data_IF_013732159646
#
_entry.id   IF_013732159646
#
_cell.length_a   1.000
_cell.length_b   1.000
_cell.length_c   1.000
_cell.angle_alpha   90.00
_cell.angle_beta   90.00
_cell.angle_gamma   90.00
#
_symmetry.space_group_name_H-M   'P 1'
#
loop_
_entity.id
_entity.type
_entity.pdbx_description
1 polymer ?
#
# COMPACT_ATOMS: atom_id res chain seq x y z
N UNK A 1 -18.34 6.73 -10.21
CA UNK A 1 -17.05 5.41 -10.42
C UNK A 1 -16.70 4.97 -8.80
N UNK A 2 -16.43 6.47 -8.15
CA UNK A 2 -15.81 6.33 -6.76
C UNK A 2 -16.57 5.06 -6.11
N UNK A 3 -17.74 5.01 -5.75
CA UNK A 3 -18.49 4.50 -4.99
C UNK A 3 -18.49 2.75 -5.73
N UNK A 4 -18.18 2.80 -7.05
CA UNK A 4 -17.52 1.41 -7.57
C UNK A 4 -16.70 0.62 -7.38
N UNK A 5 -15.53 1.45 -7.27
CA UNK A 5 -14.53 1.24 -7.27
C UNK A 5 -14.16 0.78 -5.49
N UNK A 6 -14.86 1.63 -4.51
CA UNK A 6 -15.37 1.14 -2.93
C UNK A 6 -15.77 -0.09 -2.77
N UNK A 7 -16.39 -0.40 -3.81
CA UNK A 7 -17.47 -1.86 -3.89
C UNK A 7 -16.35 -2.77 -3.66
N UNK A 8 -15.87 -2.97 -5.36
CA UNK A 8 -14.92 -3.97 -5.94
C UNK A 8 -14.09 -3.89 -4.45
N UNK A 9 -13.01 -2.72 -4.07
CA UNK A 9 -12.09 -2.49 -3.17
C UNK A 9 -12.40 -3.78 -1.93
N UNK A 10 -14.14 -3.46 -1.48
CA UNK A 10 -14.66 -3.96 -0.04
C UNK A 10 -15.01 -5.56 0.00
N UNK A 11 -15.66 -5.56 -1.20
CA UNK A 11 -16.24 -7.05 -1.62
C UNK A 11 -15.20 -8.11 -1.99
N UNK A 12 -13.88 -7.51 -3.12
CA UNK A 12 -12.99 -8.24 -2.81
C UNK A 12 -11.97 -8.69 -1.97
N UNK A 13 -12.27 -7.43 -1.23
CA UNK A 13 -10.58 -7.31 -0.30
C UNK A 13 -11.35 -8.55 0.98
N UNK A 14 -12.46 -8.17 1.08
CA UNK A 14 -13.87 -9.69 2.06
C UNK A 14 -13.22 -10.61 1.35
N UNK A 15 -13.24 -10.68 0.24
CA UNK A 15 -12.92 -12.43 -0.09
C UNK A 15 -11.59 -12.82 0.06
N UNK A 16 -10.80 -11.91 0.12
CA UNK A 16 -9.49 -12.65 0.47
C UNK A 16 -8.96 -13.45 1.92
N UNK A 17 -10.13 -12.84 2.98
CA UNK A 17 -10.50 -13.91 3.95
C UNK A 17 -10.18 -14.64 3.81
N UNK A 18 -11.07 -15.71 2.75
CA UNK A 18 -11.03 -17.13 2.35
C UNK A 18 -9.58 -17.71 2.50
N UNK A 19 -8.63 -16.66 1.93
CA UNK A 19 -7.36 -17.14 1.19
C UNK A 19 -6.06 -16.81 2.59
N UNK A 20 -6.42 -16.35 3.84
CA UNK A 20 -5.45 -16.45 4.51
C UNK A 20 -4.22 -17.28 5.08
N UNK A 21 -5.04 -18.23 5.37
CA UNK A 21 -4.52 -19.35 5.69
C UNK A 21 -3.37 -19.54 5.24
N UNK A 22 -3.91 -19.73 3.03
CA UNK A 22 -2.71 -19.94 2.43
C UNK A 22 -1.46 -19.21 2.47
N UNK A 23 -1.53 -18.02 3.35
CA UNK A 23 -0.29 -16.76 3.32
C UNK A 23 0.43 -16.76 4.65
N UNK A 24 -0.38 -17.89 5.84
CA UNK A 24 0.06 -18.32 7.12
C UNK A 24 1.74 -17.92 7.10
N UNK A 25 2.36 -18.59 6.31
CA UNK A 25 4.11 -18.45 6.26
C UNK A 25 4.45 -16.78 6.00
N UNK A 26 3.83 -16.11 5.07
CA UNK A 26 3.73 -14.84 4.91
C UNK A 26 3.78 -13.78 6.20
N UNK A 27 2.71 -14.21 7.04
CA UNK A 27 2.17 -13.89 8.54
C UNK A 27 3.23 -13.71 9.19
N UNK A 28 3.95 -14.82 9.32
CA UNK A 28 5.27 -15.31 10.51
C UNK A 28 6.52 -14.53 10.20
N UNK A 29 6.19 -14.43 8.57
CA UNK A 29 8.02 -13.42 8.18
C UNK A 29 7.47 -12.15 8.68
N UNK A 30 6.65 -11.70 8.56
CA UNK A 30 5.91 -10.14 8.70
C UNK A 30 5.77 -9.88 10.07
N UNK A 31 5.39 -10.78 11.01
CA UNK A 31 5.51 -10.63 12.30
C UNK A 31 7.02 -10.71 12.88
N UNK A 32 7.63 -11.84 12.73
CA UNK A 32 9.24 -11.65 12.81
C UNK A 32 10.09 -10.06 12.75
N UNK A 33 9.86 -9.43 11.15
CA UNK A 33 10.33 -8.05 10.77
C UNK A 33 9.95 -7.10 12.01
N UNK A 34 8.38 -7.36 12.27
CA UNK A 34 7.55 -6.62 13.08
C UNK A 34 8.53 -6.21 14.51
N UNK A 35 8.74 -7.80 14.87
CA UNK A 35 9.24 -7.75 16.38
C UNK A 35 11.11 -6.70 16.50
N UNK A 36 11.11 -7.26 15.51
CA UNK A 36 12.66 -5.54 15.64
C UNK A 36 12.58 -4.35 15.60
N UNK A 37 10.94 -4.19 15.22
CA UNK A 37 11.19 -2.71 15.76
C UNK A 37 10.19 -2.69 16.40
N UNK A 38 9.74 -3.65 17.64
CA UNK A 38 9.16 -3.42 18.90
C UNK A 38 7.43 -3.26 18.47
N UNK A 39 6.92 -4.08 17.22
CA UNK A 39 5.52 -3.59 16.81
C UNK A 39 5.22 -5.12 16.94
N UNK A 40 5.07 -5.73 18.83
CA UNK A 40 4.73 -6.73 18.69
C UNK A 40 3.60 -7.58 17.82
N UNK A 41 3.41 -8.24 17.14
CA UNK A 41 2.32 -8.66 16.28
C UNK A 41 1.72 -10.23 16.12
N UNK A 42 0.62 -10.78 16.22
CA UNK A 42 0.31 -12.30 16.15
C UNK A 42 0.42 -12.16 14.28
N UNK A 43 1.06 -13.61 13.95
CA UNK A 43 0.93 -14.43 13.02
C UNK A 43 0.12 -14.13 11.95
N UNK A 44 -1.09 -14.32 12.81
CA UNK A 44 -2.43 -14.12 11.68
C UNK A 44 -2.42 -12.60 11.35
N UNK A 45 -2.48 -11.68 12.75
CA UNK A 45 -2.70 -10.06 12.07
C UNK A 45 -1.97 -9.74 11.01
N UNK A 46 -0.62 -10.27 10.88
CA UNK A 46 0.54 -9.57 10.35
C UNK A 46 0.16 -10.53 8.96
N UNK A 47 -0.79 -11.57 8.59
CA UNK A 47 -1.33 -12.15 7.42
C UNK A 47 -2.37 -10.82 6.55
N UNK A 48 -3.18 -10.36 8.06
CA UNK A 48 -4.19 -9.84 7.67
C UNK A 48 -3.69 -8.17 6.91
N UNK A 49 -2.75 -7.98 7.80
CA UNK A 49 -2.03 -6.70 7.35
C UNK A 49 -1.60 -6.72 5.66
N UNK A 50 -0.49 -7.81 5.76
CA UNK A 50 0.22 -8.05 4.33
C UNK A 50 -1.16 -7.99 3.41
N UNK A 51 -1.87 -8.50 3.34
CA UNK A 51 -2.94 -8.93 2.50
C UNK A 51 -3.94 -8.07 2.16
N UNK A 52 -4.53 -7.33 3.03
CA UNK A 52 -4.93 -6.05 2.65
C UNK A 52 -3.99 -4.93 1.93
N UNK A 53 -2.80 -4.54 2.66
CA UNK A 53 -1.76 -3.73 2.42
C UNK A 53 -1.41 -4.29 0.47
N UNK A 54 -1.41 -5.60 0.19
CA UNK A 54 -1.16 -5.83 -1.30
C UNK A 54 -2.63 -5.47 -2.30
N UNK A 55 -3.86 -6.33 -1.51
CA UNK A 55 -5.14 -5.68 -2.06
C UNK A 55 -5.00 -4.57 -2.67
N UNK A 56 -5.29 -3.71 -1.41
CA UNK A 56 -4.78 -2.24 -1.74
C UNK A 56 -4.13 -1.81 -2.67
N UNK A 57 -2.75 -2.02 -2.63
CA UNK A 57 -1.86 -1.58 -3.21
C UNK A 57 -2.28 -1.65 -5.24
N UNK A 58 -2.58 -3.34 -5.29
CA UNK A 58 -3.48 -3.88 -6.78
C UNK A 58 -4.68 -3.11 -6.86
N UNK A 59 -5.57 -2.34 -6.39
CA UNK A 59 -6.61 -1.80 -6.67
C UNK A 59 -5.75 -0.06 -6.85
N UNK A 60 -5.02 0.33 -6.08
CA UNK A 60 -4.73 1.45 -6.65
C UNK A 60 -4.18 1.78 -7.88
N UNK A 61 -3.34 0.47 -8.15
CA UNK A 61 -2.41 0.51 -9.40
C UNK A 61 -3.57 0.05 -10.67
N UNK A 62 -4.54 -1.00 -10.37
CA UNK A 62 -5.64 -0.69 -11.47
C UNK A 62 -6.45 0.32 -11.66
N UNK A 63 -6.41 1.63 -10.62
CA UNK A 63 -7.21 2.82 -10.64
C UNK A 63 -6.35 3.85 -11.57
N UNK A 64 -4.40 3.46 -11.34
CA UNK A 64 -4.19 4.46 -11.78
C UNK A 64 -4.23 4.01 -13.51
N UNK A 65 -4.50 2.99 -13.79
CA UNK A 65 -4.02 2.53 -15.54
C UNK A 65 -5.44 2.95 -15.88
N UNK A 66 -6.71 2.87 -15.08
CA UNK A 66 -7.74 2.96 -15.37
C UNK A 66 -7.98 4.66 -15.71
N UNK A 67 -8.13 5.51 -15.14
CA UNK A 67 -7.93 6.89 -14.73
C UNK A 67 -7.14 8.07 -15.10
N UNK A 68 -5.54 7.49 -14.81
CA UNK A 68 -4.74 8.47 -14.69
C UNK A 68 -4.71 9.12 -16.20
N UNK A 69 -4.83 10.62 -15.93
CA UNK A 69 -4.83 11.32 -17.18
C UNK A 69 -3.18 11.04 -17.77
N UNK A 70 -2.80 11.34 -18.80
CA UNK A 70 -1.33 11.93 -19.87
C UNK A 70 -1.22 12.66 -18.85
N UNK A 71 0.27 12.51 -18.25
CA UNK A 71 1.08 13.37 -17.53
C UNK A 71 1.44 15.17 -17.99
N UNK A 72 0.27 15.85 -17.89
CA UNK A 72 1.04 16.83 -18.82
C UNK A 72 2.71 17.63 -17.97
N UNK A 73 3.43 17.75 -18.72
CA UNK A 73 4.50 18.25 -17.46
C UNK A 73 4.22 19.64 -17.31
N UNK A 74 4.34 20.02 -15.91
CA UNK A 74 4.23 21.17 -15.56
C UNK A 74 5.38 21.74 -15.00
N UNK A 75 6.58 21.13 -15.71
CA UNK A 75 7.94 21.52 -15.71
C UNK A 75 8.05 21.23 -17.08
N UNK A 76 8.98 22.35 -17.54
CA UNK A 76 9.36 22.29 -18.86
C UNK A 76 10.62 21.35 -19.00
N UNK A 77 11.97 21.45 -17.95
CA UNK A 77 12.71 20.11 -17.43
C UNK A 77 12.78 19.51 -16.65
N UNK A 78 13.01 18.08 -16.92
CA UNK A 78 12.98 17.11 -15.53
C UNK A 78 14.60 17.29 -15.17
N UNK A 79 15.15 17.43 -13.87
CA UNK A 79 16.38 17.28 -13.72
C UNK A 79 16.69 15.92 -12.48
N UNK A 80 17.69 15.72 -12.39
CA UNK A 80 18.08 14.35 -11.76
C UNK A 80 17.72 14.90 -10.21
N UNK A 81 17.73 16.10 -9.39
CA UNK A 81 17.69 16.29 -8.52
C UNK A 81 15.80 16.00 -8.01
N UNK A 82 15.22 16.13 -9.01
CA UNK A 82 13.38 16.06 -9.12
C UNK A 82 13.52 14.46 -8.96
N UNK A 83 13.98 13.71 -9.86
CA UNK A 83 13.67 12.23 -9.90
C UNK A 83 13.96 11.67 -8.52
N UNK A 84 15.53 12.54 -8.19
CA UNK A 84 16.06 11.48 -6.55
C UNK A 84 15.12 12.17 -5.23
N UNK A 85 14.23 13.16 -5.56
CA UNK A 85 13.16 13.45 -4.22
C UNK A 85 12.07 12.86 -4.47
N UNK A 86 11.49 12.47 -5.90
CA UNK A 86 10.78 11.70 -5.80
C UNK A 86 10.88 10.02 -5.50
N UNK A 87 11.77 9.54 -5.49
CA UNK A 87 12.59 8.47 -5.49
C UNK A 87 12.23 8.49 -3.64
N UNK A 88 12.76 9.28 -2.76
CA UNK A 88 12.71 9.27 -1.25
C UNK A 88 11.89 9.41 -1.28
N UNK A 89 10.96 10.59 -1.85
CA UNK A 89 9.03 10.27 -1.02
C UNK A 89 8.57 9.08 -1.47
N UNK A 90 8.99 8.35 -2.51
CA UNK A 90 8.34 6.81 -2.54
C UNK A 90 8.57 6.40 -1.05
N UNK A 91 10.13 6.08 -0.64
CA UNK A 91 10.60 5.21 0.39
C UNK A 91 9.83 5.62 1.98
N UNK A 92 9.82 7.09 1.70
CA UNK A 92 9.69 7.23 3.02
C UNK A 92 7.75 7.11 2.87
N UNK A 93 6.45 7.34 1.92
CA UNK A 93 5.80 6.67 2.10
C UNK A 93 5.49 5.29 2.15
N UNK A 94 6.01 4.36 1.63
CA UNK A 94 6.35 2.77 2.04
C UNK A 94 6.77 2.93 3.68
N UNK A 95 7.46 3.57 3.93
CA UNK A 95 8.32 3.03 5.19
C UNK A 95 7.05 3.62 6.31
N UNK A 96 6.53 4.98 6.32
CA UNK A 96 5.16 5.09 7.56
C UNK A 96 4.34 4.13 7.12
N UNK A 97 3.63 3.74 5.63
CA UNK A 97 2.55 2.42 5.46
C UNK A 97 2.81 1.60 6.06
N UNK A 98 4.18 0.72 6.50
CA UNK A 98 4.74 0.24 7.44
C UNK A 98 4.79 -0.07 8.75
N UNK A 99 4.73 0.91 9.16
CA UNK A 99 4.53 1.79 10.59
C UNK A 99 2.91 1.80 10.77
N UNK A 100 2.33 2.13 10.15
CA UNK A 100 0.91 2.65 10.28
C UNK A 100 0.06 1.28 10.10
N UNK A 101 0.27 0.68 9.71
CA UNK A 101 -0.18 -1.44 9.34
C UNK A 101 0.85 -1.59 10.77
N UNK A 102 1.28 -1.68 11.23
CA UNK A 102 1.81 -1.86 12.42
C UNK A 102 1.09 -1.86 13.91
N UNK A 103 1.10 -0.85 13.76
CA UNK A 103 0.02 0.32 14.79
C UNK A 103 -1.03 -0.11 15.01
N UNK A 104 -1.76 -0.48 13.65
CA UNK A 104 -2.89 -0.57 13.63
C UNK A 104 -3.47 -2.17 13.78
N UNK A 105 -2.52 -2.47 13.40
CA UNK A 105 -2.61 -4.54 14.13
C UNK A 105 -2.96 -4.66 15.54
N UNK A 106 -1.62 -3.87 15.61
CA UNK A 106 -1.38 -4.06 17.19
C UNK A 106 -3.36 -3.25 17.99
N UNK A 107 -3.35 -2.43 17.16
CA UNK A 107 -4.70 -1.82 18.07
C UNK A 107 -6.18 -2.58 17.98
N UNK A 108 -5.99 -2.85 16.51
CA UNK A 108 -7.25 -4.00 15.93
C UNK A 108 -6.90 -5.31 17.02
N UNK A 109 -5.76 -5.99 17.75
CA UNK A 109 -4.96 -6.95 18.32
C UNK A 109 -5.69 -6.91 19.55
N UNK A 110 -5.79 -5.65 20.24
CA UNK A 110 -6.27 -5.89 21.18
C UNK A 110 -7.86 -5.40 21.82
N UNK A 111 -9.16 -5.72 20.60
CA UNK A 111 -10.02 -5.02 20.56
C UNK A 111 -10.98 -7.16 20.78
N UNK A 112 -11.78 -6.86 21.00
CA UNK A 112 -12.74 -8.02 21.26
C UNK A 112 -13.49 -7.93 19.73
N UNK A 113 -12.83 -8.50 18.83
CA UNK A 113 -13.07 -8.32 17.67
C UNK A 113 -13.34 -9.51 17.18
N UNK A 114 -14.00 -10.50 16.58
CA UNK A 114 -14.45 -11.61 16.06
C UNK A 114 -13.13 -11.98 14.58
N UNK A 115 -12.31 -12.73 14.51
CA UNK A 115 -11.59 -12.86 12.92
C UNK A 115 -12.25 -12.11 12.15
N UNK A 116 -13.04 -12.54 11.60
CA UNK A 116 -13.53 -11.17 10.27
C UNK A 116 -13.26 -9.64 10.48
N UNK A 117 -13.71 -9.56 11.74
CA UNK A 117 -13.73 -8.13 12.31
C UNK A 117 -12.76 -7.82 12.24
N UNK A 118 -11.44 -8.58 12.43
CA UNK A 118 -10.19 -8.09 13.12
C UNK A 118 -9.95 -7.76 11.58
N UNK A 119 -9.94 -8.70 10.38
CA UNK A 119 -9.44 -8.58 9.27
C UNK A 119 -10.61 -6.90 8.39
N UNK A 120 -11.34 -7.12 8.64
CA UNK A 120 -11.91 -6.09 7.61
C UNK A 120 -11.88 -4.65 8.52
N UNK A 121 -11.22 -4.67 9.83
CA UNK A 121 -10.46 -3.56 10.31
C UNK A 121 -9.47 -2.98 9.73
N UNK A 122 -8.43 -4.02 9.34
CA UNK A 122 -7.47 -3.98 8.93
C UNK A 122 -7.17 -3.37 7.91
N UNK A 123 -8.59 -3.66 6.75
CA UNK A 123 -8.58 -3.97 5.33
C UNK A 123 -9.07 -2.25 5.62
N UNK A 124 -9.87 -1.80 6.01
CA UNK A 124 -10.40 -0.32 6.00
C UNK A 124 -9.18 0.61 5.90
N UNK A 125 -8.40 0.88 6.55
CA UNK A 125 -6.70 1.50 6.89
C UNK A 125 -6.02 1.29 5.54
N UNK A 126 -5.44 -0.04 5.17
CA UNK A 126 -5.23 -0.02 4.07
C UNK A 126 -5.73 0.30 2.80
N UNK A 127 -6.54 0.85 2.84
CA UNK A 127 -7.32 1.45 1.48
C UNK A 127 -6.27 3.29 1.17
N UNK A 128 -5.95 3.60 2.54
CA UNK A 128 -5.43 5.02 2.44
C UNK A 128 -4.14 4.29 1.99
N UNK A 129 -3.54 3.44 2.63
CA UNK A 129 -2.11 2.77 2.73
C UNK A 129 -1.25 2.84 1.26
N UNK A 130 -2.54 1.84 0.37
CA UNK A 130 -2.18 1.37 -0.74
C UNK A 130 -2.45 2.87 -2.10
N UNK A 131 -2.01 4.12 -1.42
CA UNK A 131 -2.09 5.36 -2.10
C UNK A 131 -0.68 6.00 -2.16
N UNK A 132 0.36 4.85 -1.43
CA UNK A 132 1.61 4.87 -2.06
C UNK A 132 1.87 4.78 -3.48
N UNK A 133 1.31 4.20 -4.01
CA UNK A 133 1.36 3.59 -5.31
C UNK A 133 1.67 5.36 -6.24
N UNK A 134 0.41 5.57 -6.20
CA UNK A 134 0.22 7.01 -6.62
C UNK A 134 1.93 7.98 -6.53
N UNK A 135 2.56 7.71 -5.77
CA UNK A 135 4.32 8.43 -5.50
C UNK A 135 4.92 7.75 -6.36
N UNK A 136 4.98 6.28 -6.87
CA UNK A 136 5.58 5.43 -7.46
C UNK A 136 5.07 5.85 -9.22
N UNK A 137 4.03 6.13 -9.36
CA UNK A 137 3.38 6.27 -10.57
C UNK A 137 4.48 7.86 -10.81
N UNK A 138 4.48 8.62 -9.98
CA UNK A 138 4.92 9.85 -10.39
C UNK A 138 6.69 9.78 -10.67
N UNK A 139 7.49 8.88 -9.35
CA UNK A 139 8.52 8.92 -9.98
C UNK A 139 9.29 8.05 -11.07
N UNK A 140 8.04 7.25 -11.35
CA UNK A 140 8.52 6.52 -12.81
C UNK A 140 8.29 7.27 -13.69
N UNK A 141 7.09 8.42 -14.18
CA UNK A 141 7.21 9.16 -15.18
C UNK A 141 8.60 10.34 -15.57
N UNK A 142 8.69 10.20 -14.17
CA UNK A 142 9.56 11.40 -13.90
C UNK A 142 11.31 10.68 -14.25
N UNK A 143 11.26 9.84 -13.99
CA UNK A 143 12.33 8.94 -14.07
C UNK A 143 12.53 8.21 -15.81
N UNK A 144 11.24 8.29 -16.42
CA UNK A 144 11.17 8.22 -18.02
C UNK A 144 11.49 9.37 -18.29
N UNK A 145 10.89 10.49 -18.21
CA UNK A 145 11.24 11.67 -18.87
C UNK A 145 12.85 12.41 -18.98
N UNK A 146 13.33 12.57 -17.40
CA UNK A 146 14.86 12.30 -17.73
C UNK A 146 15.49 11.56 -18.59
N UNK A 147 15.25 9.94 -18.71
CA UNK A 147 15.93 9.28 -19.04
C UNK A 147 15.69 9.05 -20.55
N UNK A 148 14.99 9.67 -21.53
CA UNK A 148 14.43 10.52 -22.48
C UNK A 148 15.34 11.39 -23.18
N UNK A 149 15.76 12.01 -22.18
CA UNK A 149 16.55 13.25 -22.36
C UNK A 149 15.80 14.64 -23.34
N UNK A 150 14.39 14.21 -22.48
CA UNK A 150 13.74 15.61 -22.57
C UNK A 150 14.33 16.85 -21.57
N UNK A 151 15.96 16.87 -22.20
CA UNK A 151 16.64 17.53 -21.17
C UNK A 151 17.36 18.60 -21.67
N UNK A 152 17.53 19.61 -21.66
CA UNK A 152 18.81 20.42 -21.49
C UNK A 152 19.41 20.82 -20.24
#
# INVERSE_FOLDING_TARGET
MFFLGLTIYAVGGASLYFFVDNLAGLGSGVSHIYSYFFLVLDARISTYSIMGFFWSTFCHAVWIILFSEKTEGWVSEVRLSNVMYLFVRVLVFLFFSFVILGVVGIGVAKKPFSDFHQFFSILVPCLLLGGWVWSVRDFLIAAFNYGKGNVV
#
